data_IF_927196672390
#
_entry.id   IF_927196672390
#
_cell.length_a   1.000
_cell.length_b   1.000
_cell.length_c   1.000
_cell.angle_alpha   90.00
_cell.angle_beta   90.00
_cell.angle_gamma   90.00
#
_symmetry.space_group_name_H-M   'P 1'
#
loop_
_entity.id
_entity.type
_entity.pdbx_description
1 polymer ?
#
# COMPACT_ATOMS: atom_id res chain seq x y z
N UNK A 1 8.20 -57.90 29.65
CA UNK A 1 8.81 -56.60 30.04
C UNK A 1 8.84 -55.72 28.43
N UNK A 2 7.98 -54.68 28.17
CA UNK A 2 7.87 -53.96 27.16
C UNK A 2 9.19 -52.43 27.26
N UNK A 3 9.43 -52.28 26.06
CA UNK A 3 10.34 -51.53 26.18
C UNK A 3 9.42 -50.05 25.14
N UNK A 4 9.34 -49.10 26.03
CA UNK A 4 8.40 -47.95 25.80
C UNK A 4 9.49 -47.12 24.78
N UNK A 5 9.43 -46.91 23.73
CA UNK A 5 10.44 -45.82 23.16
C UNK A 5 9.21 -44.42 22.76
N UNK A 6 9.87 -43.32 23.83
CA UNK A 6 9.35 -41.56 23.42
C UNK A 6 9.66 -41.69 22.32
N UNK A 7 9.14 -41.22 21.19
CA UNK A 7 9.10 -40.19 20.09
C UNK A 7 9.38 -39.01 20.88
N UNK A 8 10.58 -38.10 20.61
CA UNK A 8 10.08 -36.56 21.17
C UNK A 8 9.91 -35.67 20.12
N UNK A 9 9.03 -35.81 19.32
CA UNK A 9 9.07 -34.59 18.32
C UNK A 9 9.44 -33.40 18.56
N UNK A 10 10.24 -33.00 18.27
CA UNK A 10 10.86 -31.58 17.96
C UNK A 10 10.29 -30.70 16.96
N UNK A 11 9.20 -30.05 18.06
CA UNK A 11 8.81 -28.39 17.23
C UNK A 11 9.67 -27.68 16.64
N UNK A 12 10.53 -27.96 15.37
CA UNK A 12 10.39 -26.58 14.55
C UNK A 12 9.74 -25.32 14.65
N UNK A 13 9.92 -24.56 15.14
CA UNK A 13 9.44 -23.46 15.00
C UNK A 13 10.25 -22.59 13.82
N UNK A 14 9.11 -22.52 12.21
CA UNK A 14 9.24 -22.14 11.53
C UNK A 14 9.03 -20.52 11.62
N UNK A 15 10.72 -19.82 11.71
CA UNK A 15 10.69 -18.63 11.50
C UNK A 15 9.84 -18.03 10.21
N UNK A 16 9.02 -17.45 10.93
CA UNK A 16 8.17 -16.61 10.00
C UNK A 16 9.27 -15.46 9.43
N UNK A 17 9.93 -15.52 7.80
CA UNK A 17 10.65 -14.42 7.42
C UNK A 17 10.03 -13.16 7.52
N UNK A 18 10.24 -12.41 8.71
CA UNK A 18 9.71 -10.59 8.78
C UNK A 18 10.38 -10.28 7.68
N UNK A 19 9.57 -9.60 6.78
CA UNK A 19 9.50 -8.73 5.75
C UNK A 19 10.72 -7.52 6.83
N UNK A 20 11.93 -6.87 6.00
CA UNK A 20 13.00 -6.00 6.78
C UNK A 20 12.14 -4.68 7.63
N UNK A 21 12.12 -4.98 9.24
CA UNK A 21 11.42 -3.96 9.96
C UNK A 21 12.57 -3.10 10.04
N UNK A 22 13.69 -2.57 8.68
CA UNK A 22 14.25 -1.61 8.91
C UNK A 22 13.76 -0.19 8.11
N UNK A 23 14.23 0.71 8.75
CA UNK A 23 13.82 2.48 8.19
C UNK A 23 15.19 2.88 7.61
N UNK A 24 15.97 2.37 7.42
CA UNK A 24 17.19 3.01 6.60
C UNK A 24 16.96 3.29 5.43
N UNK A 25 17.52 4.12 4.74
CA UNK A 25 18.14 4.65 3.73
C UNK A 25 19.62 4.82 3.36
N UNK A 26 20.10 3.89 2.48
CA UNK A 26 22.15 3.81 2.74
C UNK A 26 22.51 3.65 3.55
N UNK A 27 21.92 2.67 4.38
CA UNK A 27 21.88 2.81 5.62
C UNK A 27 22.48 3.50 7.07
N UNK A 28 21.32 4.45 6.86
CA UNK A 28 21.38 5.64 7.72
C UNK A 28 19.76 5.71 8.13
N UNK A 29 19.41 5.34 9.60
CA UNK A 29 18.07 5.57 9.87
C UNK A 29 17.01 6.77 9.45
N UNK A 30 16.26 6.56 8.95
CA UNK A 30 15.13 7.78 8.66
C UNK A 30 15.27 9.26 9.14
N UNK A 31 15.28 10.26 9.16
CA UNK A 31 14.82 11.43 9.96
C UNK A 31 13.71 11.90 9.31
N UNK A 32 13.20 12.27 10.26
CA UNK A 32 11.31 12.60 10.05
C UNK A 32 11.34 13.89 11.17
N UNK A 33 10.38 15.06 10.18
CA UNK A 33 9.95 15.81 10.34
C UNK A 33 8.67 15.76 10.91
N UNK A 34 8.50 16.00 12.29
CA UNK A 34 6.55 15.93 13.11
C UNK A 34 5.66 16.72 12.31
N UNK A 35 4.50 16.64 12.43
CA UNK A 35 3.69 17.92 11.88
C UNK A 35 4.06 19.04 13.44
N UNK A 36 4.31 18.41 14.76
CA UNK A 36 4.69 19.70 15.46
C UNK A 36 6.24 20.17 15.41
N UNK A 37 6.77 20.03 14.49
CA UNK A 37 7.68 20.77 13.97
C UNK A 37 9.43 20.14 14.79
N UNK A 38 9.03 19.15 15.53
CA UNK A 38 9.97 18.43 16.03
C UNK A 38 10.90 16.99 15.32
N UNK A 39 12.04 16.91 15.84
CA UNK A 39 12.60 15.54 14.25
C UNK A 39 12.81 15.05 15.40
N UNK A 40 12.49 13.18 14.86
CA UNK A 40 12.93 12.10 15.44
C UNK A 40 13.70 11.47 14.21
N UNK A 41 14.12 10.75 14.97
CA UNK A 41 14.92 9.15 14.00
C UNK A 41 14.32 8.29 14.20
N UNK A 42 14.03 7.15 13.31
CA UNK A 42 13.61 5.66 13.12
C UNK A 42 14.03 5.36 12.45
N UNK A 43 14.90 3.56 12.97
CA UNK A 43 15.47 3.00 12.15
C UNK A 43 14.70 1.51 12.27
N UNK A 44 13.88 1.29 12.46
CA UNK A 44 12.58 0.28 12.51
C UNK A 44 11.52 0.49 12.99
N UNK A 45 10.54 -0.03 12.13
CA UNK A 45 9.11 0.24 12.25
C UNK A 45 8.85 0.14 13.55
N UNK A 46 9.20 -0.62 14.36
CA UNK A 46 9.01 -0.22 16.08
C UNK A 46 8.76 1.11 16.64
N UNK A 47 10.25 1.38 16.19
CA UNK A 47 10.73 3.09 16.12
C UNK A 47 9.24 3.99 15.73
N UNK A 48 8.87 3.87 14.66
CA UNK A 48 7.59 4.47 13.76
C UNK A 48 6.77 4.41 14.51
N UNK A 49 6.03 3.19 14.63
CA UNK A 49 5.04 2.94 15.29
C UNK A 49 4.67 3.13 17.49
N UNK A 50 5.87 2.86 17.86
CA UNK A 50 5.75 3.88 19.02
C UNK A 50 5.49 5.38 18.88
N UNK A 51 5.83 6.18 18.14
CA UNK A 51 6.08 7.42 17.36
C UNK A 51 4.59 7.51 17.42
N UNK A 52 4.09 6.83 16.13
CA UNK A 52 2.73 7.03 16.02
C UNK A 52 1.56 6.64 17.00
N UNK A 53 1.82 5.84 17.88
CA UNK A 53 0.91 5.41 19.09
C UNK A 53 0.63 6.39 20.05
N UNK A 54 2.08 7.81 20.02
CA UNK A 54 2.24 8.73 21.02
C UNK A 54 1.30 9.79 20.34
N UNK A 55 0.65 9.52 19.32
CA UNK A 55 -0.12 10.90 18.57
C UNK A 55 0.53 11.63 17.47
N UNK A 56 2.00 11.39 17.47
CA UNK A 56 2.85 11.93 16.22
C UNK A 56 2.41 11.54 14.71
N UNK A 57 2.41 12.40 14.11
CA UNK A 57 2.23 12.25 12.90
C UNK A 57 3.57 12.34 11.70
N UNK A 58 3.88 12.36 10.71
CA UNK A 58 4.98 12.82 9.81
C UNK A 58 4.36 14.13 8.93
N UNK A 59 5.23 14.77 9.17
CA UNK A 59 5.12 15.95 8.18
C UNK A 59 6.11 16.07 6.98
N UNK A 60 7.48 15.22 7.31
CA UNK A 60 8.11 15.61 5.61
C UNK A 60 9.75 14.66 6.50
N UNK A 61 10.28 14.21 5.23
CA UNK A 61 11.41 13.25 5.60
C UNK A 61 12.83 14.01 4.94
N UNK A 62 13.71 14.19 5.80
CA UNK A 62 15.15 14.94 5.55
C UNK A 62 16.05 13.87 4.79
N UNK A 63 16.78 15.23 4.57
CA UNK A 63 17.76 14.37 3.74
C UNK A 63 17.92 13.29 2.91
N UNK A 64 16.97 13.54 2.22
CA UNK A 64 16.40 12.25 1.36
C UNK A 64 16.61 12.86 -0.08
N UNK A 65 16.91 12.31 -1.31
CA UNK A 65 16.35 12.82 -2.90
C UNK A 65 15.23 11.90 -3.40
N UNK A 66 14.86 12.14 -4.21
CA UNK A 66 14.14 11.62 -4.89
C UNK A 66 14.74 10.48 -5.64
N UNK A 67 14.73 9.27 -5.78
CA UNK A 67 13.55 8.23 -5.71
C UNK A 67 13.38 7.95 -4.12
N UNK A 68 14.45 7.87 -3.26
CA UNK A 68 14.68 7.47 -2.13
C UNK A 68 13.32 8.09 -0.97
N UNK A 69 13.27 8.98 -1.28
CA UNK A 69 12.16 9.80 -0.10
C UNK A 69 10.93 9.00 -0.56
N UNK A 70 10.69 8.84 -2.18
CA UNK A 70 8.94 7.48 -2.26
C UNK A 70 9.61 6.55 -1.34
N UNK A 71 10.65 5.64 -1.80
CA UNK A 71 10.61 4.69 -0.73
C UNK A 71 10.89 4.27 0.29
N UNK A 72 11.22 5.91 1.11
CA UNK A 72 10.90 5.36 2.49
C UNK A 72 9.17 5.91 2.94
N UNK A 73 9.06 6.97 2.40
CA UNK A 73 7.02 6.76 2.67
C UNK A 73 6.48 5.71 2.28
N UNK A 74 7.00 5.00 1.32
CA UNK A 74 6.16 3.31 0.71
C UNK A 74 6.64 2.29 2.24
N UNK A 75 8.05 2.39 2.76
CA UNK A 75 8.17 1.86 3.90
C UNK A 75 7.44 1.99 5.17
N UNK A 76 7.60 3.21 5.48
CA UNK A 76 6.17 3.73 6.34
C UNK A 76 5.23 3.26 6.63
N UNK A 77 4.59 3.48 5.74
CA UNK A 77 2.94 3.06 4.82
C UNK A 77 3.29 1.18 5.26
N UNK A 78 4.28 0.94 4.65
CA UNK A 78 4.00 -0.69 4.75
C UNK A 78 4.22 -0.93 6.48
N UNK A 79 5.11 0.02 7.09
CA UNK A 79 4.94 -0.65 8.56
C UNK A 79 3.59 0.07 9.35
N UNK A 80 3.00 0.64 8.94
CA UNK A 80 1.43 0.81 9.30
C UNK A 80 0.75 0.12 9.34
N UNK A 81 0.25 -0.42 7.54
CA UNK A 81 -0.14 -1.46 7.30
C UNK A 81 -0.43 -2.72 8.29
N UNK A 82 1.15 -3.01 8.55
CA UNK A 82 1.14 -4.56 9.42
C UNK A 82 1.00 -4.35 10.60
N UNK A 83 0.89 -2.47 11.16
CA UNK A 83 0.90 -2.75 12.87
C UNK A 83 -0.83 -2.70 12.66
N UNK A 84 -1.33 -1.99 11.84
CA UNK A 84 -2.95 -1.46 11.48
C UNK A 84 -3.51 -2.93 11.74
N UNK A 85 -2.69 -4.46 10.82
CA UNK A 85 -3.53 -5.55 10.57
C UNK A 85 -3.17 -6.16 12.17
N UNK A 86 -1.90 -5.88 12.80
CA UNK A 86 -2.17 -6.74 14.53
C UNK A 86 -3.02 -6.36 15.27
N UNK A 87 -3.21 -4.61 15.56
CA UNK A 87 -3.83 -4.10 16.34
C UNK A 87 -5.76 -4.65 15.98
N UNK A 88 -5.77 -5.00 14.75
CA UNK A 88 -7.20 -5.56 14.25
C UNK A 88 -7.02 -6.84 14.68
N UNK A 89 -6.04 -7.45 15.23
CA UNK A 89 -6.50 -9.23 14.81
C UNK A 89 -6.40 -9.81 13.66
N UNK A 90 -5.94 -9.14 12.69
CA UNK A 90 -5.75 -9.71 11.48
C UNK A 90 -5.01 -10.51 11.16
N UNK A 91 -4.77 -11.73 10.33
CA UNK A 91 -4.44 -12.89 9.84
C UNK A 91 -4.20 -12.92 8.42
N UNK A 92 -3.14 -12.78 7.56
CA UNK A 92 -2.77 -12.94 6.37
C UNK A 92 -3.23 -14.08 5.96
N UNK A 93 -4.18 -14.06 4.51
CA UNK A 93 -4.40 -15.09 3.69
C UNK A 93 -3.80 -15.08 2.62
N UNK A 94 -3.25 -16.31 2.16
CA UNK A 94 -2.56 -16.76 0.90
C UNK A 94 -3.95 -16.44 0.25
N UNK A 95 -3.98 -15.78 -0.56
CA UNK A 95 -5.10 -15.23 -1.79
C UNK A 95 -4.15 -14.64 -3.32
N UNK A 96 -4.72 -15.59 -4.48
CA UNK A 96 -4.23 -15.02 -5.39
C UNK A 96 -4.81 -13.16 -5.61
N UNK A 97 -3.89 -12.52 -5.85
CA UNK A 97 -3.92 -11.49 -6.73
C UNK A 97 -5.04 -11.34 -7.70
N UNK A 98 -5.98 -10.10 -7.91
CA UNK A 98 -6.85 -9.68 -9.13
C UNK A 98 -5.48 -9.17 -10.07
N UNK A 99 -6.22 -9.28 -10.92
CA UNK A 99 -5.44 -8.59 -12.16
C UNK A 99 -5.76 -7.40 -12.28
N UNK A 100 -4.75 -7.01 -12.73
CA UNK A 100 -4.56 -4.68 -12.80
C UNK A 100 -5.49 -4.33 -13.34
N UNK A 101 -6.31 -5.23 -14.84
CA UNK A 101 -7.39 -4.94 -15.10
C UNK A 101 -8.60 -4.82 -14.46
N UNK A 102 -8.84 -6.14 -14.13
CA UNK A 102 -10.20 -6.20 -13.12
C UNK A 102 -9.81 -5.22 -12.13
N UNK A 103 -8.83 -4.96 -11.24
CA UNK A 103 -8.56 -3.87 -10.47
C UNK A 103 -8.87 -2.66 -10.76
N UNK A 104 -8.51 -2.05 -12.14
CA UNK A 104 -9.31 -1.00 -12.15
C UNK A 104 -10.14 -0.62 -13.21
N UNK A 105 -10.74 -1.72 -13.42
CA UNK A 105 -12.36 -1.79 -13.72
C UNK A 105 -13.21 -1.31 -12.28
N UNK A 106 -12.97 -1.79 -11.31
CA UNK A 106 -13.45 -1.81 -9.93
C UNK A 106 -12.92 -0.32 -9.32
N UNK A 107 -12.02 -0.05 -9.81
CA UNK A 107 -11.60 1.39 -8.68
C UNK A 107 -11.88 2.53 -9.39
N UNK A 108 -12.06 3.30 -8.15
CA UNK A 108 -12.83 4.51 -8.41
C UNK A 108 -12.76 5.45 -9.43
N UNK A 109 -13.16 6.39 -10.53
CA UNK A 109 -11.99 7.23 -11.22
C UNK A 109 -11.63 8.25 -10.48
N UNK A 110 -11.95 9.06 -9.03
CA UNK A 110 -11.31 10.03 -8.80
C UNK A 110 -9.69 9.47 -8.02
N UNK A 111 -9.59 8.27 -8.48
CA UNK A 111 -8.06 7.92 -8.18
C UNK A 111 -7.05 7.47 -9.50
N UNK A 112 -7.81 8.16 -10.37
CA UNK A 112 -7.03 8.18 -11.66
C UNK A 112 -5.70 9.17 -11.01
N UNK A 113 -4.67 9.12 -11.75
CA UNK A 113 -3.67 9.61 -12.07
C UNK A 113 -3.74 10.91 -12.60
N UNK A 114 -3.83 11.93 -11.36
CA UNK A 114 -4.28 13.74 -12.36
C UNK A 114 -3.24 14.69 -12.37
N UNK A 115 -2.58 14.63 -13.28
CA UNK A 115 -1.50 15.48 -13.53
C UNK A 115 -2.05 17.49 -13.88
N UNK A 116 -3.11 17.68 -13.32
CA UNK A 116 -3.67 19.16 -13.26
C UNK A 116 -4.51 19.14 -12.73
N UNK A 117 -5.12 20.38 -12.14
CA UNK A 117 -6.44 20.99 -12.07
C UNK A 117 -7.75 20.77 -12.50
N UNK A 118 -7.45 21.28 -13.92
CA UNK A 118 -8.36 21.00 -15.07
C UNK A 118 -8.58 19.47 -15.56
N UNK A 119 -7.98 19.14 -14.92
CA UNK A 119 -8.06 17.61 -15.14
C UNK A 119 -8.93 16.69 -13.94
N UNK A 120 -9.06 17.33 -12.93
CA UNK A 120 -9.22 16.96 -11.53
C UNK A 120 -10.87 17.13 -11.71
N UNK A 121 -10.76 18.45 -12.22
CA UNK A 121 -12.83 18.67 -12.40
C UNK A 121 -12.91 18.21 -13.57
N UNK A 122 -12.60 17.51 -14.54
CA UNK A 122 -13.45 16.99 -15.93
C UNK A 122 -13.74 15.31 -15.06
N UNK A 123 -12.26 14.85 -13.98
CA UNK A 123 -13.08 13.59 -13.83
C UNK A 123 -13.96 13.40 -12.97
N UNK A 124 -14.15 14.72 -12.23
CA UNK A 124 -15.20 14.81 -11.29
C UNK A 124 -16.64 15.01 -12.23
N UNK A 125 -16.41 15.65 -13.17
CA UNK A 125 -17.70 16.16 -13.22
C UNK A 125 -18.01 14.76 -14.39
N UNK A 126 -17.19 14.49 -15.12
CA UNK A 126 -17.38 13.58 -16.44
C UNK A 126 -17.82 11.64 -15.73
N UNK A 127 -16.55 11.38 -14.90
CA UNK A 127 -16.41 10.08 -14.17
C UNK A 127 -17.60 9.51 -12.59
N UNK A 128 -17.73 11.20 -12.29
CA UNK A 128 -18.05 10.37 -11.12
C UNK A 128 -19.00 8.89 -11.05
N UNK A 129 -18.93 8.17 -9.61
CA UNK A 129 -19.43 7.15 -10.27
C UNK A 129 -18.79 5.75 -11.23
N UNK A 130 -17.51 6.17 -11.67
CA UNK A 130 -17.28 5.34 -13.18
C UNK A 130 -16.15 4.68 -12.45
N UNK A 131 -15.58 3.87 -12.86
CA UNK A 131 -14.24 3.69 -12.87
C UNK A 131 -12.74 4.03 -13.62
N UNK A 132 -11.83 3.86 -12.88
CA UNK A 132 -10.28 3.95 -13.52
C UNK A 132 -10.47 3.78 -14.87
N UNK A 133 -11.15 2.21 -15.25
CA UNK A 133 -10.74 1.87 -16.64
C UNK A 133 -12.04 2.83 -17.41
N UNK A 134 -12.76 3.29 -16.86
CA UNK A 134 -14.06 4.04 -18.29
C UNK A 134 -13.36 5.58 -18.16
N UNK A 135 -12.11 5.90 -17.69
CA UNK A 135 -11.65 7.06 -18.31
C UNK A 135 -11.28 6.91 -19.66
N UNK A 136 -10.34 5.83 -19.96
CA UNK A 136 -9.79 5.67 -20.71
C UNK A 136 -9.96 4.81 -21.58
N UNK A 137 -10.47 4.92 -22.69
CA UNK A 137 -10.62 3.96 -23.97
C UNK A 137 -9.77 2.66 -24.71
N UNK A 138 -8.65 3.06 -24.39
CA UNK A 138 -7.59 2.17 -24.98
C UNK A 138 -6.96 1.42 -23.64
N UNK A 139 -7.08 1.33 -23.45
CA UNK A 139 -6.50 0.78 -22.12
C UNK A 139 -5.62 -0.90 -22.82
N UNK A 140 -4.43 -0.63 -22.57
CA UNK A 140 -4.01 -2.25 -23.07
C UNK A 140 -2.44 -2.55 -22.09
N UNK A 141 -2.51 -3.76 -21.94
CA UNK A 141 -1.60 -4.74 -21.18
C UNK A 141 -0.29 -4.19 -21.97
N UNK A 142 0.95 -4.07 -21.45
CA UNK A 142 2.56 -4.43 -21.94
C UNK A 142 3.08 -4.96 -20.75
N UNK A 143 3.19 -6.09 -21.13
CA UNK A 143 4.22 -6.57 -19.72
C UNK A 143 2.84 -7.03 -18.50
N UNK A 144 4.08 -6.68 -17.69
CA UNK A 144 3.05 -6.15 -16.41
C UNK A 144 1.92 -5.10 -15.72
N UNK A 145 2.28 -3.89 -17.04
CA UNK A 145 1.72 -2.34 -16.78
C UNK A 145 0.76 -3.04 -17.98
N UNK A 146 -0.47 -1.92 -17.35
CA UNK A 146 -1.68 -1.17 -18.17
C UNK A 146 -1.27 -0.18 -18.68
N UNK A 147 -1.42 0.10 -19.97
CA UNK A 147 -1.00 1.66 -20.62
C UNK A 147 -2.01 2.02 -21.32
N UNK A 148 -2.59 3.67 -21.32
CA UNK A 148 -3.66 4.07 -22.30
C UNK A 148 -2.30 5.27 -23.13
N UNK A 149 -2.59 4.97 -24.15
CA UNK A 149 -1.86 6.17 -25.21
C UNK A 149 -2.47 7.54 -25.12
N UNK A 150 -3.38 7.44 -24.74
CA UNK A 150 -4.63 8.68 -25.27
C UNK A 150 -4.55 9.68 -24.24
N UNK A 151 -4.70 8.82 -22.49
CA UNK A 151 -4.34 9.90 -21.39
C UNK A 151 -2.92 9.78 -20.93
N UNK A 152 -1.47 9.17 -21.61
CA UNK A 152 -0.20 9.76 -21.12
C UNK A 152 -0.24 9.24 -19.97
N UNK A 153 -1.06 7.63 -19.47
CA UNK A 153 -0.74 7.39 -18.09
C UNK A 153 -0.56 5.54 -18.12
N UNK A 154 0.27 5.18 -17.28
CA UNK A 154 0.36 3.92 -17.51
C UNK A 154 0.15 3.69 -15.42
N UNK A 155 -0.39 2.22 -15.22
CA UNK A 155 -0.41 1.43 -13.87
C UNK A 155 0.33 0.09 -13.75
N UNK A 156 0.41 0.29 -12.34
CA UNK A 156 1.22 -1.48 -12.05
C UNK A 156 0.32 -1.65 -10.85
N UNK A 157 0.34 -2.68 -10.14
CA UNK A 157 0.07 -3.66 -9.00
C UNK A 157 1.46 -3.39 -8.69
N UNK A 158 1.37 -2.84 -7.31
CA UNK A 158 2.55 -3.42 -6.87
C UNK A 158 3.08 -4.15 -5.79
N UNK A 159 1.78 -4.42 -5.04
CA UNK A 159 1.38 -5.19 -4.14
C UNK A 159 -0.34 -5.65 -3.61
N UNK A 160 -0.59 -6.69 -3.37
CA UNK A 160 -1.96 -7.22 -3.28
C UNK A 160 -1.50 -8.08 -1.44
N UNK A 161 -2.70 -7.61 -0.44
CA UNK A 161 -2.37 -8.71 0.39
C UNK A 161 -3.86 -8.74 0.98
N UNK A 162 -4.17 -9.92 1.45
CA UNK A 162 -5.81 -10.65 1.65
C UNK A 162 -5.32 -10.57 3.02
N UNK A 163 -6.29 -10.31 4.39
CA UNK A 163 -6.20 -10.27 5.53
C UNK A 163 -7.54 -10.88 5.80
N UNK A 164 -7.61 -11.66 7.30
CA UNK A 164 -8.87 -11.74 7.84
C UNK A 164 -9.02 -11.74 9.01
N UNK A 165 -10.09 -11.34 9.45
CA UNK A 165 -10.49 -11.21 10.83
C UNK A 165 -11.16 -12.39 11.80
N UNK A 166 -11.58 -12.68 12.91
CA UNK A 166 -11.69 -13.66 13.68
C UNK A 166 -13.20 -14.47 13.18
N UNK A 167 -13.87 -12.86 12.72
CA UNK A 167 -15.31 -13.61 11.74
C UNK A 167 -15.32 -14.18 10.39
N UNK A 168 -13.74 -14.31 9.94
CA UNK A 168 -13.55 -14.83 8.93
C UNK A 168 -13.94 -13.60 7.58
N UNK A 169 -14.12 -12.48 8.08
CA UNK A 169 -14.10 -11.19 6.89
C UNK A 169 -12.61 -11.07 6.44
N UNK A 170 -12.79 -10.97 4.97
CA UNK A 170 -12.01 -10.59 4.52
C UNK A 170 -11.62 -8.90 4.16
N UNK A 171 -10.13 -8.61 4.74
CA UNK A 171 -9.69 -6.84 4.63
C UNK A 171 -8.48 -7.50 3.14
N UNK A 172 -8.81 -6.78 2.31
CA UNK A 172 -8.31 -6.27 1.08
C UNK A 172 -6.60 -5.13 1.16
N UNK A 173 -6.03 -5.13 1.18
CA UNK A 173 -4.68 -4.03 1.15
C UNK A 173 -4.10 -4.31 -0.37
N UNK A 174 -4.47 -3.21 -1.16
CA UNK A 174 -3.48 -3.32 -2.96
C UNK A 174 -2.71 -1.76 -2.78
N UNK A 175 -1.40 -1.82 -3.35
CA UNK A 175 -0.50 -0.86 -3.36
C UNK A 175 -0.39 -0.82 -4.73
N UNK A 176 -0.71 0.24 -5.83
CA UNK A 176 -0.82 0.76 -7.11
C UNK A 176 0.32 2.22 -7.06
N UNK A 177 1.02 2.11 -8.42
CA UNK A 177 1.72 2.82 -8.71
C UNK A 177 0.99 3.04 -10.39
N UNK A 178 1.12 4.25 -10.31
CA UNK A 178 0.52 5.26 -11.37
C UNK A 178 1.44 6.34 -12.23
N UNK A 179 2.28 6.37 -13.62
CA UNK A 179 3.22 6.91 -13.89
C UNK A 179 2.84 7.34 -14.91
N UNK A 180 3.26 9.15 -15.52
CA UNK A 180 3.12 9.04 -17.18
C UNK A 180 3.36 8.44 -18.12
N UNK A 181 3.16 8.27 -19.63
CA UNK A 181 4.11 7.31 -19.92
C UNK A 181 5.49 8.28 -21.09
N UNK A 182 5.27 9.76 -21.04
CA UNK A 182 6.14 10.96 -21.25
C UNK A 182 6.17 11.70 -19.96
N UNK A 183 7.49 11.64 -19.72
CA UNK A 183 7.83 12.37 -18.33
C UNK A 183 8.06 11.73 -17.18
N UNK A 184 8.55 12.00 -16.05
CA UNK A 184 8.81 11.62 -14.90
C UNK A 184 7.93 11.46 -13.90
N UNK A 185 6.56 12.15 -14.10
CA UNK A 185 5.57 12.08 -13.09
C UNK A 185 4.93 10.29 -12.64
N UNK A 186 5.06 10.22 -11.38
CA UNK A 186 4.47 9.06 -10.95
C UNK A 186 4.16 9.49 -9.34
N UNK A 187 3.07 8.55 -8.70
CA UNK A 187 2.55 8.53 -8.08
C UNK A 187 2.14 6.80 -7.58
N UNK A 188 2.60 6.47 -5.55
CA UNK A 188 2.47 5.49 -6.01
C UNK A 188 1.53 5.48 -4.33
N UNK A 189 0.29 4.63 -4.44
CA UNK A 189 -0.69 4.89 -3.33
C UNK A 189 -1.08 3.38 -2.44
N UNK A 190 -1.43 3.48 -1.57
CA UNK A 190 -1.98 1.92 -0.89
C UNK A 190 -3.52 2.13 -0.87
N UNK A 191 -4.19 1.45 -0.17
CA UNK A 191 -5.91 1.40 -0.47
C UNK A 191 -5.70 -0.04 0.36
N UNK A 192 -7.14 0.21 1.42
CA UNK A 192 -7.46 -1.00 2.14
C UNK A 192 -8.74 -0.77 1.40
N UNK A 193 -9.43 -1.90 0.57
CA UNK A 193 -10.66 -2.21 0.03
C UNK A 193 -11.49 -2.46 1.07
N UNK A 194 -12.76 -1.88 0.62
CA UNK A 194 -13.83 -2.09 2.11
C UNK A 194 -15.31 -3.04 1.78
N UNK A 195 -15.35 -2.52 0.26
CA UNK A 195 -16.33 -3.80 -0.64
C UNK A 195 -16.23 -3.57 -1.78
N UNK A 196 -15.92 -5.35 -1.74
CA UNK A 196 -15.76 -5.42 -3.43
C UNK A 196 -17.33 -6.26 -3.70
N UNK A 197 -18.29 -6.14 -3.55
CA UNK A 197 -19.61 -6.76 -4.34
C UNK A 197 -19.82 -5.62 -5.30
N UNK A 198 -19.85 -4.41 -5.01
CA UNK A 198 -20.01 -3.68 -5.75
C UNK A 198 -19.69 -3.12 -7.57
N UNK A 199 -20.23 -2.79 -8.14
CA UNK A 199 -19.42 -2.56 -9.58
C UNK A 199 -18.21 -1.39 -9.50
N UNK A 200 -18.46 -0.53 -8.74
CA UNK A 200 -17.27 0.61 -8.03
C UNK A 200 -16.73 0.02 -6.76
N UNK A 201 -15.65 0.06 -6.39
CA UNK A 201 -15.58 -0.49 -4.92
C UNK A 201 -15.10 0.96 -4.52
N UNK A 202 -16.10 0.39 -2.54
CA UNK A 202 -15.28 1.21 -1.90
C UNK A 202 -13.69 1.45 -1.16
N UNK A 203 -13.03 1.84 -1.58
CA UNK A 203 -11.42 2.40 -0.77
C UNK A 203 -11.18 3.20 -0.33
N UNK A 204 -10.39 3.18 0.51
CA UNK A 204 -9.68 4.46 1.82
C UNK A 204 -8.33 3.60 1.39
N UNK A 205 -7.72 5.14 0.62
CA UNK A 205 -6.30 5.57 0.69
C UNK A 205 -5.69 4.94 2.19
N UNK A 206 -4.94 4.89 2.04
CA UNK A 206 -3.44 4.66 3.70
C UNK A 206 -2.10 5.24 3.04
N UNK A 207 -2.10 5.38 4.15
CA UNK A 207 -0.17 6.27 4.33
C UNK A 207 0.25 6.15 5.77
N UNK A 208 1.22 6.41 5.99
CA UNK A 208 2.11 6.43 7.16
C UNK A 208 1.45 7.25 8.58
N UNK A 209 0.31 8.05 8.00
CA UNK A 209 -0.19 8.75 9.06
C UNK A 209 -1.98 8.81 9.40
N UNK A 210 -2.30 7.64 8.49
CA UNK A 210 -3.22 6.97 8.91
C UNK A 210 -4.02 6.69 9.76
N UNK A 211 -5.08 6.47 10.65
CA UNK A 211 -5.10 5.96 12.34
C UNK A 211 -4.92 4.70 12.41
N UNK A 212 -4.32 4.62 13.23
CA UNK A 212 -3.79 3.42 14.21
C UNK A 212 -4.62 3.42 15.69
#
# INVERSE_FOLDING_TARGET
MKRFLCVASAFLFSSTVFASNELEINGLPLTLVLNDNNIAKVSSCSDFISLRKSGETVKNILDISEPDYDQAKAALTDCYINAYAIQNGLVKKDAPAPSLSDLLKHFPASEKLIVSDNEKEEVQKKFNGKSIWDTSPDFMMKGDVLQSQSDDTGYRLISYSTYSNRDGKDFNIVTIAAFTLHGTYGIRNSYIIKYKEEKIWEIQKVDENSPL
#
